data_IF_892885557485
#
_entry.id   IF_892885557485
#
_cell.length_a   1.000
_cell.length_b   1.000
_cell.length_c   1.000
_cell.angle_alpha   90.00
_cell.angle_beta   90.00
_cell.angle_gamma   90.00
#
_symmetry.space_group_name_H-M   'P 1'
#
loop_
_entity.id
_entity.type
_entity.pdbx_description
1 polymer ?
#
# COMPACT_ATOMS: atom_id res chain seq x y z
N UNK A 1 21.43 18.70 3.34
CA UNK A 1 22.06 17.26 3.91
C UNK A 1 22.26 16.99 2.73
N UNK A 2 23.91 16.37 1.89
CA UNK A 2 23.70 16.03 0.50
C UNK A 2 23.32 14.21 0.77
N UNK A 3 22.07 14.42 -0.12
CA UNK A 3 21.08 12.80 -0.18
C UNK A 3 21.85 11.42 -0.30
N UNK A 4 22.23 11.10 0.23
CA UNK A 4 22.70 9.60 -0.05
C UNK A 4 22.12 9.36 -1.45
N UNK A 5 22.31 8.74 -2.82
CA UNK A 5 21.61 7.06 -2.87
C UNK A 5 20.48 7.22 -3.26
N UNK A 6 19.73 8.49 -3.68
CA UNK A 6 18.47 8.34 -4.32
C UNK A 6 17.50 8.58 -5.51
N UNK A 7 18.38 8.49 -6.07
CA UNK A 7 17.61 8.34 -7.71
C UNK A 7 18.25 7.34 -8.90
N UNK A 8 19.08 6.95 -8.43
CA UNK A 8 19.44 5.76 -9.68
C UNK A 8 19.41 4.22 -8.94
N UNK A 9 18.20 3.59 -9.24
CA UNK A 9 18.07 2.17 -8.65
C UNK A 9 18.68 1.22 -9.87
N UNK A 10 19.77 0.41 -9.35
CA UNK A 10 20.05 -0.62 -9.95
C UNK A 10 18.98 -1.21 -10.49
N UNK A 11 18.42 -1.00 -12.08
CA UNK A 11 17.65 -1.44 -12.26
C UNK A 11 17.28 -2.85 -12.74
N UNK A 12 18.42 -3.90 -12.17
CA UNK A 12 18.43 -5.51 -12.23
C UNK A 12 17.75 -5.65 -10.90
N UNK A 13 17.02 -4.96 -9.98
CA UNK A 13 15.60 -5.20 -9.05
C UNK A 13 14.61 -5.83 -9.34
N UNK A 14 14.06 -7.02 -9.01
CA UNK A 14 12.64 -7.50 -9.71
C UNK A 14 11.89 -6.42 -8.16
N UNK A 15 11.41 -5.57 -8.60
CA UNK A 15 10.48 -4.41 -8.01
C UNK A 15 9.70 -5.38 -7.15
N UNK A 16 9.72 -6.03 -5.63
CA UNK A 16 8.96 -6.67 -5.52
C UNK A 16 7.42 -5.56 -4.33
N UNK A 17 6.70 -5.76 -4.56
CA UNK A 17 5.16 -5.19 -4.22
C UNK A 17 5.64 -5.21 -2.61
N UNK A 18 6.17 -4.06 -1.92
CA UNK A 18 6.02 -3.55 -0.72
C UNK A 18 5.33 -4.66 0.08
N UNK A 19 5.40 -5.44 1.38
CA UNK A 19 4.58 -6.17 2.27
C UNK A 19 3.16 -5.76 2.55
N UNK A 20 2.97 -4.49 2.71
CA UNK A 20 2.41 -3.67 3.22
C UNK A 20 0.86 -3.45 2.21
N UNK A 21 1.78 -2.83 1.19
CA UNK A 21 0.50 -2.56 -0.28
C UNK A 21 0.16 -4.46 -0.42
N UNK A 22 0.84 -5.41 -0.22
CA UNK A 22 0.97 -6.63 -0.47
C UNK A 22 -0.80 -7.32 0.29
N UNK A 23 -0.41 -6.57 1.59
CA UNK A 23 -1.29 -7.42 2.70
C UNK A 23 -3.08 -6.11 2.28
N UNK A 24 -2.99 -5.23 1.97
CA UNK A 24 -4.15 -4.61 1.49
C UNK A 24 -4.82 -4.53 0.88
N UNK A 25 -4.11 -5.63 -0.50
CA UNK A 25 -4.65 -5.63 -1.72
C UNK A 25 -5.21 -6.86 -1.12
N UNK A 26 -4.43 -7.97 -0.11
CA UNK A 26 -5.16 -9.39 -0.15
C UNK A 26 -6.43 -9.06 0.96
N UNK A 27 -6.74 -8.15 1.55
CA UNK A 27 -7.32 -7.67 2.26
C UNK A 27 -9.17 -7.18 1.40
N UNK A 28 -8.35 -7.26 0.09
CA UNK A 28 -9.57 -6.87 -1.07
C UNK A 28 -9.73 -5.05 -0.83
N UNK A 29 -8.74 -4.61 -0.70
CA UNK A 29 -8.40 -2.90 -0.71
C UNK A 29 -8.44 -2.83 -2.28
N UNK A 30 -9.09 -1.55 -2.64
CA UNK A 30 -8.96 -0.93 -4.02
C UNK A 30 -8.82 0.75 -4.22
N UNK A 31 -7.69 0.25 -5.33
CA UNK A 31 -7.16 1.89 -5.61
C UNK A 31 -8.20 2.17 -6.53
N UNK A 32 -8.34 3.57 -6.10
CA UNK A 32 -10.13 4.36 -6.06
C UNK A 32 -9.23 5.54 -7.37
N UNK A 33 -8.24 5.43 -7.80
CA UNK A 33 -7.83 6.33 -9.60
C UNK A 33 -5.99 6.30 -9.15
N UNK A 34 -6.44 7.73 -10.11
CA UNK A 34 -4.58 7.93 -10.40
C UNK A 34 -3.73 8.65 -9.28
N UNK A 35 -2.05 8.07 -9.15
CA UNK A 35 -1.59 8.47 -8.17
C UNK A 35 -1.80 10.02 -8.15
N UNK A 36 -1.77 10.86 -7.24
CA UNK A 36 -1.07 12.09 -7.35
C UNK A 36 0.14 12.38 -6.79
N UNK A 37 0.62 13.35 -7.56
CA UNK A 37 2.34 13.19 -7.78
C UNK A 37 3.16 14.64 -6.22
N UNK A 38 3.52 14.42 -5.48
CA UNK A 38 4.01 14.81 -4.24
C UNK A 38 5.15 15.47 -4.73
N UNK A 39 5.55 16.81 -4.92
CA UNK A 39 6.83 17.40 -5.40
C UNK A 39 8.34 17.47 -4.15
N UNK A 40 6.97 17.93 -2.70
CA UNK A 40 8.21 17.86 -1.84
C UNK A 40 8.64 17.23 -1.56
N UNK A 41 7.91 15.40 -1.10
CA UNK A 41 8.04 14.60 -0.46
C UNK A 41 8.70 13.33 -1.87
N UNK A 42 8.95 13.84 -3.28
CA UNK A 42 9.05 12.96 -4.32
C UNK A 42 8.36 11.71 -4.69
N UNK A 43 7.30 11.86 -3.90
CA UNK A 43 6.52 10.51 -3.81
C UNK A 43 5.11 10.77 -4.81
N UNK A 44 4.34 9.79 -5.26
CA UNK A 44 3.25 8.99 -5.42
C UNK A 44 1.83 8.74 -4.75
N UNK A 45 1.12 9.30 -4.08
CA UNK A 45 0.14 9.42 -3.34
C UNK A 45 -0.72 8.33 -3.69
N UNK A 46 -1.56 7.28 -3.02
CA UNK A 46 -2.96 6.89 -4.11
C UNK A 46 -3.88 6.60 -2.99
N UNK A 47 -5.17 6.91 -3.50
CA UNK A 47 -6.15 6.09 -2.55
C UNK A 47 -6.51 4.93 -2.66
N UNK A 48 -6.46 4.69 -1.27
CA UNK A 48 -6.92 3.04 -1.30
C UNK A 48 -7.80 2.94 -0.24
N UNK A 49 -8.98 2.35 -1.34
CA UNK A 49 -10.27 2.17 -0.37
C UNK A 49 -10.50 0.64 0.44
N UNK A 50 -10.68 0.22 1.67
CA UNK A 50 -11.05 -0.91 2.27
C UNK A 50 -12.09 -0.71 2.81
N UNK A 51 -13.42 -1.76 2.33
CA UNK A 51 -14.43 -1.92 2.63
C UNK A 51 -14.60 -2.77 3.66
N UNK A 52 -14.78 -2.85 4.49
CA UNK A 52 -14.67 -3.35 6.00
C UNK A 52 -15.74 -4.60 6.32
N UNK A 53 -16.80 -4.44 5.50
CA UNK A 53 -18.23 -5.32 5.80
C UNK A 53 -18.12 -6.17 4.42
N UNK A 54 -17.16 -5.81 3.38
CA UNK A 54 -16.74 -6.91 2.41
C UNK A 54 -15.46 -7.60 2.43
N UNK A 55 -14.70 -7.36 3.75
CA UNK A 55 -12.91 -7.72 3.94
C UNK A 55 -13.20 -9.02 3.39
N UNK A 56 -12.50 -9.80 2.96
CA UNK A 56 -11.94 -11.17 2.59
C UNK A 56 -12.23 -11.76 3.65
N UNK A 57 -12.99 -12.75 4.02
CA UNK A 57 -13.57 -13.63 5.45
C UNK A 57 -12.27 -14.85 5.98
N UNK A 58 -11.22 -14.84 5.48
CA UNK A 58 -9.84 -15.18 6.07
C UNK A 58 -9.03 -14.27 7.13
N UNK A 59 -9.39 -12.67 6.58
CA UNK A 59 -8.80 -11.81 7.48
C UNK A 59 -9.84 -11.22 8.47
N UNK A 60 -11.34 -11.57 8.29
CA UNK A 60 -12.15 -10.64 9.50
C UNK A 60 -11.96 -11.00 10.57
N UNK A 61 -11.86 -12.47 10.66
CA UNK A 61 -11.80 -13.38 11.78
C UNK A 61 -10.32 -13.04 12.84
N UNK A 62 -9.41 -12.18 12.50
CA UNK A 62 -8.33 -11.87 13.30
C UNK A 62 -8.50 -10.62 13.64
N UNK A 63 -8.79 -9.75 12.33
CA UNK A 63 -8.96 -8.10 12.44
C UNK A 63 -10.28 -7.85 13.33
N UNK A 64 -10.98 -8.14 13.23
CA UNK A 64 -12.77 -7.79 13.33
C UNK A 64 -13.20 -8.40 14.68
N UNK A 65 -12.68 -9.34 15.27
CA UNK A 65 -13.07 -9.84 16.89
C UNK A 65 -14.14 -8.68 17.36
N UNK A 66 -15.27 -8.82 17.72
CA UNK A 66 -16.03 -8.70 18.47
C UNK A 66 -15.72 -8.49 20.19
N UNK A 67 -15.43 -7.77 20.62
CA UNK A 67 -15.78 -7.27 22.60
C UNK A 67 -17.19 -8.10 22.54
N UNK A 68 -16.93 -9.51 23.04
CA UNK A 68 -18.02 -9.83 23.77
C UNK A 68 -17.28 -10.05 24.88
#
# INVERSE_FOLDING_TARGET
RSLPHLAFPDHHRQEEIPPLIRAYMRLGAKVCGEPCWDPEFRCADMLVLLDVSHMAGRYSRHFLKEKR
#
